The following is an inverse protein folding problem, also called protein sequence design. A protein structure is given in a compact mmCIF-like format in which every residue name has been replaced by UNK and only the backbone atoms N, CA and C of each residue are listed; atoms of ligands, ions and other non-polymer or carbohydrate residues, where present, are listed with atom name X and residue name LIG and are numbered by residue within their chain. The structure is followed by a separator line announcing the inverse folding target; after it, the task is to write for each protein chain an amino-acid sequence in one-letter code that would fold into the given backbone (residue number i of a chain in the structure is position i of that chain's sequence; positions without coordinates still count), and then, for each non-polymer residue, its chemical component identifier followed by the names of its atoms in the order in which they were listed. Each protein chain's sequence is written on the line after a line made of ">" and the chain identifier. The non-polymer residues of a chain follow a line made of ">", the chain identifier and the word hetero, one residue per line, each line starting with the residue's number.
data_IF_479041820509
#
_entry.id   IF_479041820509
#
_cell.length_a   1.000
_cell.length_b   1.000
_cell.length_c   1.000
_cell.angle_alpha   90.00
_cell.angle_beta   90.00
_cell.angle_gamma   90.00
#
_symmetry.space_group_name_H-M   'P 1'
#
loop_
_entity.id
_entity.type
_entity.pdbx_description
1 polymer ?
#
# COMPACT_ATOMS: atom_id res chain seq x y z
N UNK A 1 -16.46 -47.02 4.48
CA UNK A 1 -15.75 -45.22 4.35
C UNK A 1 -15.43 -45.02 3.41
N UNK A 2 -16.63 -43.79 2.61
CA UNK A 2 -16.21 -43.67 1.37
C UNK A 2 -15.11 -43.02 1.10
N UNK A 3 -14.21 -43.36 -0.28
CA UNK A 3 -13.05 -41.99 -0.31
C UNK A 3 -13.68 -41.07 -0.78
N UNK A 4 -13.39 -40.10 0.41
CA UNK A 4 -13.02 -39.26 -0.01
C UNK A 4 -12.26 -38.04 -0.76
N UNK A 5 -13.51 -38.17 -2.19
CA UNK A 5 -12.53 -37.19 -2.97
C UNK A 5 -11.62 -35.93 -3.09
N UNK A 6 -11.66 -35.40 -1.76
CA UNK A 6 -11.08 -34.26 -1.42
C UNK A 6 -9.74 -34.68 -0.55
N UNK A 7 -9.76 -35.79 -0.23
CA UNK A 7 -8.48 -36.10 0.42
C UNK A 7 -7.90 -36.87 -0.50
N UNK A 8 -8.66 -38.10 -1.07
CA UNK A 8 -7.88 -38.23 -2.33
C UNK A 8 -6.91 -37.83 -3.79
N UNK A 9 -7.53 -36.70 -3.60
CA UNK A 9 -7.19 -35.12 -4.53
C UNK A 9 -6.06 -34.67 -3.77
N UNK A 10 -6.45 -34.06 -2.73
CA UNK A 10 -4.98 -34.13 -1.88
C UNK A 10 -3.68 -34.90 -2.31
N UNK A 11 -4.26 -35.84 -1.52
CA UNK A 11 -3.02 -37.22 -2.17
C UNK A 11 -2.20 -37.05 -3.76
N UNK A 12 -3.12 -37.22 -4.24
CA UNK A 12 -2.69 -36.96 -5.65
C UNK A 12 -1.79 -35.61 -6.54
N UNK A 13 -2.61 -34.96 -5.37
CA UNK A 13 -1.91 -33.65 -5.56
C UNK A 13 -0.44 -32.94 -5.04
N UNK A 14 -0.12 -33.66 -4.15
CA UNK A 14 1.16 -34.14 -2.77
C UNK A 14 2.34 -33.55 -4.36
N UNK A 15 2.94 -33.32 -4.51
CA UNK A 15 3.73 -32.14 -5.21
C UNK A 15 4.93 -33.19 -5.42
N UNK A 16 5.49 -33.88 -6.14
CA UNK A 16 6.95 -34.36 -6.98
C UNK A 16 8.28 -33.76 -5.88
N UNK A 17 8.78 -35.10 -5.33
CA UNK A 17 10.17 -34.75 -4.90
C UNK A 17 10.55 -34.07 -5.43
N UNK A 18 10.80 -33.03 -4.26
CA UNK A 18 12.18 -31.72 -4.62
C UNK A 18 13.65 -32.01 -3.90
N UNK A 19 14.66 -32.05 -4.96
CA UNK A 19 15.98 -31.90 -4.87
C UNK A 19 16.04 -30.79 -4.24
N UNK A 20 16.57 -30.50 -2.60
CA UNK A 20 17.34 -29.18 -1.65
C UNK A 20 18.44 -29.72 -1.48
N UNK A 21 19.54 -29.08 -2.62
CA UNK A 21 21.15 -29.13 -1.85
C UNK A 21 20.84 -28.52 -0.34
N UNK A 22 21.67 -29.70 0.59
CA UNK A 22 22.09 -29.90 2.07
C UNK A 22 23.59 -28.90 1.96
N UNK A 23 23.22 -27.81 2.32
CA UNK A 23 24.73 -27.35 2.73
C UNK A 23 25.16 -27.54 4.46
N UNK A 24 25.76 -28.50 4.72
CA UNK A 24 26.47 -28.75 6.32
C UNK A 24 27.58 -27.86 6.43
N UNK A 25 27.21 -26.64 7.00
CA UNK A 25 27.97 -25.70 7.72
C UNK A 25 28.53 -26.69 9.10
N UNK A 26 29.81 -27.43 8.22
CA UNK A 26 31.25 -27.96 9.35
C UNK A 26 31.75 -26.81 9.22
N UNK A 27 32.59 -26.75 10.88
CA UNK A 27 33.50 -25.42 10.83
C UNK A 27 35.16 -26.25 10.55
N UNK A 28 35.20 -27.18 9.46
CA UNK A 28 36.14 -27.47 9.17
C UNK A 28 36.45 -27.72 7.51
N UNK A 29 38.00 -27.17 7.00
CA UNK A 29 37.98 -27.06 5.54
C UNK A 29 37.75 -28.23 4.81
N UNK A 30 36.27 -28.44 4.05
CA UNK A 30 36.43 -29.33 3.09
C UNK A 30 34.54 -28.92 2.58
N UNK A 31 33.94 -28.21 1.91
CA UNK A 31 32.90 -27.98 1.65
C UNK A 31 32.29 -29.23 0.62
N UNK A 32 32.22 -29.89 1.24
CA UNK A 32 31.33 -31.45 0.02
C UNK A 32 30.03 -31.05 0.24
N UNK A 33 29.38 -30.54 -1.20
CA UNK A 33 28.02 -30.01 -1.39
C UNK A 33 27.16 -31.46 -1.93
N UNK A 34 26.91 -32.33 -0.72
CA UNK A 34 25.90 -33.63 -1.12
C UNK A 34 24.30 -32.94 -1.53
N UNK A 35 24.58 -33.26 -2.72
CA UNK A 35 23.14 -33.40 -3.32
C UNK A 35 22.09 -34.54 -2.33
N UNK A 36 21.30 -34.31 -1.52
CA UNK A 36 20.42 -35.16 -0.53
C UNK A 36 18.77 -34.62 -1.08
N UNK A 37 18.09 -35.54 -1.75
CA UNK A 37 16.84 -35.95 -1.92
C UNK A 37 16.09 -35.88 -1.10
N UNK A 38 15.66 -34.79 -0.97
CA UNK A 38 14.54 -34.64 0.33
C UNK A 38 12.93 -34.84 -0.28
N UNK A 39 12.04 -35.86 0.09
CA UNK A 39 10.74 -35.74 -0.31
C UNK A 39 10.27 -34.74 0.71
N UNK A 40 8.95 -33.67 0.83
CA UNK A 40 8.52 -33.08 1.67
C UNK A 40 6.82 -33.63 1.14
N UNK A 41 6.18 -33.78 1.83
CA UNK A 41 4.55 -33.68 2.22
C UNK A 41 4.24 -32.88 2.87
N UNK A 42 3.32 -32.06 2.15
CA UNK A 42 2.97 -30.94 3.04
C UNK A 42 2.15 -31.41 4.14
N UNK A 43 1.93 -30.81 4.91
CA UNK A 43 1.07 -31.11 6.15
C UNK A 43 -0.29 -30.07 5.90
N UNK A 44 -1.60 -30.95 5.96
CA UNK A 44 -2.76 -30.73 6.09
C UNK A 44 -3.39 -30.81 7.26
N UNK A 45 -3.39 -29.24 7.84
CA UNK A 45 -4.19 -28.47 8.82
C UNK A 45 -5.85 -28.80 8.27
N UNK A 46 -6.73 -29.72 9.23
CA UNK A 46 -8.11 -29.86 9.13
C UNK A 46 -8.76 -28.75 10.09
N UNK A 47 -9.77 -28.56 10.08
CA UNK A 47 -10.84 -27.58 10.64
C UNK A 47 -11.06 -28.82 12.05
N UNK A 48 -10.95 -28.41 13.47
CA UNK A 48 -11.41 -29.02 14.64
C UNK A 48 -12.56 -29.44 14.20
N UNK A 49 -13.68 -30.42 14.56
CA UNK A 49 -15.12 -30.54 13.92
C UNK A 49 -16.09 -29.91 14.97
N UNK A 50 -15.67 -29.37 16.19
CA UNK A 50 -15.79 -28.67 17.35
C UNK A 50 -16.08 -27.38 17.13
N UNK A 51 -15.26 -26.71 15.97
CA UNK A 51 -15.88 -25.71 15.52
C UNK A 51 -16.63 -25.16 14.27
N UNK A 52 -17.12 -26.36 13.71
CA UNK A 52 -18.29 -26.51 12.75
C UNK A 52 -19.62 -26.15 13.90
N UNK A 53 -20.26 -25.12 13.24
CA UNK A 53 -21.67 -25.03 13.95
C UNK A 53 -22.12 -26.42 13.46
N UNK A 54 -23.34 -26.35 14.64
CA UNK A 54 -24.17 -27.57 14.61
C UNK A 54 -25.55 -27.18 13.40
N UNK A 55 -25.57 -27.62 12.16
CA UNK A 55 -26.60 -27.35 11.26
C UNK A 55 -28.34 -27.61 12.18
N UNK A 56 -29.00 -26.52 12.38
CA UNK A 56 -30.38 -26.66 12.62
C UNK A 56 -31.30 -26.98 11.21
N UNK A 57 -31.67 -28.47 11.14
CA UNK A 57 -32.41 -28.97 10.09
C UNK A 57 -33.96 -28.24 10.31
N UNK A 58 -34.04 -27.57 9.22
CA UNK A 58 -35.30 -26.71 9.40
C UNK A 58 -36.29 -27.41 7.85
N UNK A 59 -37.52 -27.28 8.02
CA UNK A 59 -38.14 -27.69 6.92
C UNK A 59 -39.06 -26.42 6.35
N UNK A 60 -37.87 -26.28 5.05
CA UNK A 60 -38.67 -25.00 3.86
C UNK A 60 -39.32 -25.76 2.79
N UNK A 61 -40.66 -24.82 2.84
CA UNK A 61 -41.50 -25.20 1.43
C UNK A 61 -40.49 -24.35 0.32
N UNK A 62 -39.96 -25.39 -1.00
CA UNK A 62 -39.35 -24.96 -1.91
C UNK A 62 -40.21 -25.48 -2.91
N UNK A 63 -40.86 -24.82 -4.18
CA UNK A 63 -41.33 -25.20 -5.04
C UNK A 63 -42.52 -26.46 -4.93
N UNK A 64 -43.38 -25.63 -3.81
CA UNK A 64 -44.48 -26.97 -3.34
C UNK A 64 -44.52 -27.82 -2.85
N UNK A 65 -42.91 -28.35 -2.29
CA UNK A 65 -42.29 -29.41 -1.75
C UNK A 65 -41.79 -29.18 -0.17
N UNK A 66 -42.22 -29.87 0.72
CA UNK A 66 -40.86 -29.72 1.95
C UNK A 66 -40.08 -30.20 1.98
N UNK A 67 -38.80 -29.55 2.05
CA UNK A 67 -37.26 -30.10 1.77
C UNK A 67 -36.74 -29.97 3.36
N UNK A 68 -36.25 -30.83 3.42
CA UNK A 68 -35.27 -30.41 5.02
C UNK A 68 -34.03 -29.57 4.61
N UNK A 69 -33.60 -28.46 4.98
CA UNK A 69 -31.97 -27.55 4.98
C UNK A 69 -31.83 -27.77 5.63
N UNK A 70 -30.67 -27.78 5.72
CA UNK A 70 -29.69 -27.85 6.92
C UNK A 70 -28.70 -26.37 7.16
N UNK A 71 -29.54 -25.12 8.44
CA UNK A 71 -29.58 -24.32 8.09
C UNK A 71 -28.14 -23.74 9.42
N UNK A 72 -27.59 -23.01 9.09
CA UNK A 72 -26.19 -22.13 9.53
C UNK A 72 -26.75 -21.14 10.42
N UNK A 73 -26.86 -20.38 11.58
CA UNK A 73 -27.35 -19.19 11.77
C UNK A 73 -26.20 -18.45 12.19
N UNK A 74 -26.02 -17.93 10.57
CA UNK A 74 -24.81 -16.85 11.15
C UNK A 74 -25.16 -15.10 11.34
N UNK A 75 -25.06 -14.47 12.07
CA UNK A 75 -25.44 -13.11 11.96
C UNK A 75 -25.80 -12.17 11.08
N UNK A 76 -26.02 -11.38 10.53
CA UNK A 76 -26.10 -10.40 9.28
C UNK A 76 -24.76 -10.09 9.74
N UNK A 77 -24.22 -9.77 8.43
CA UNK A 77 -22.97 -9.18 8.62
C UNK A 77 -23.49 -7.14 8.19
N UNK A 78 -22.72 -6.42 9.29
CA UNK A 78 -22.54 -5.55 9.41
C UNK A 78 -21.32 -4.78 9.14
N UNK A 79 -20.31 -5.56 8.96
CA UNK A 79 -18.54 -4.99 8.66
C UNK A 79 -18.10 -5.00 7.63
N UNK A 80 -17.49 -4.50 6.72
CA UNK A 80 -16.89 -4.56 5.71
C UNK A 80 -15.43 -6.01 6.51
N UNK A 81 -14.82 -4.96 7.42
CA UNK A 81 -13.56 -5.72 8.06
C UNK A 81 -13.54 -6.03 9.66
N UNK A 82 -13.52 -7.26 10.14
CA UNK A 82 -13.19 -7.81 11.29
C UNK A 82 -12.34 -6.52 11.86
N UNK A 83 -12.86 -5.93 13.40
CA UNK A 83 -11.62 -5.36 14.30
C UNK A 83 -10.67 -6.29 14.55
N UNK A 84 -10.69 -7.53 14.13
CA UNK A 84 -9.60 -8.31 14.89
C UNK A 84 -7.92 -7.99 13.81
N UNK A 85 -7.33 -7.14 14.09
CA UNK A 85 -6.41 -7.14 13.18
C UNK A 85 -4.98 -8.13 13.17
N UNK A 86 -4.00 -8.53 13.06
CA UNK A 86 -3.23 -9.46 13.57
C UNK A 86 -2.12 -8.87 13.76
N UNK A 87 -1.33 -9.09 14.82
CA UNK A 87 0.04 -7.92 15.15
C UNK A 87 -0.36 -6.85 15.97
N UNK A 88 -1.88 -6.50 16.15
CA UNK A 88 -2.20 -5.08 17.46
C UNK A 88 -2.57 -6.14 18.17
N UNK A 89 -2.05 -6.30 19.47
CA UNK A 89 -2.64 -6.87 20.86
C UNK A 89 -3.92 -6.44 21.09
N UNK A 90 -4.00 -4.78 21.40
CA UNK A 90 -5.23 -4.00 21.35
C UNK A 90 -6.19 -4.65 20.79
N UNK A 91 -6.26 -5.42 20.03
CA UNK A 91 -7.13 -5.46 19.02
C UNK A 91 -8.43 -7.02 19.94
N UNK A 92 -7.27 -7.96 20.09
CA UNK A 92 -7.70 -8.94 20.85
C UNK A 92 -8.55 -8.71 22.64
N UNK A 93 -9.82 -8.39 22.53
CA UNK A 93 -9.96 -7.84 24.17
C UNK A 93 -10.50 -9.14 24.57
N UNK A 94 -10.45 -10.23 24.18
CA UNK A 94 -10.98 -11.49 24.90
C UNK A 94 -10.46 -12.20 25.44
N UNK A 95 -10.55 -12.49 27.06
CA UNK A 95 -10.06 -13.99 27.72
C UNK A 95 -10.53 -15.09 27.47
N UNK A 96 -9.86 -16.14 28.27
CA UNK A 96 -10.15 -17.35 27.88
C UNK A 96 -11.51 -17.99 27.88
N UNK A 97 -12.56 -17.51 28.41
CA UNK A 97 -14.15 -17.45 28.81
C UNK A 97 -14.53 -16.56 27.44
N UNK A 98 -13.96 -15.94 26.55
CA UNK A 98 -14.64 -15.19 25.48
C UNK A 98 -14.49 -15.43 24.22
N UNK A 99 -14.41 -17.04 24.00
CA UNK A 99 -14.37 -17.46 22.74
C UNK A 99 -15.14 -17.57 21.99
N UNK A 100 -16.12 -17.38 22.17
CA UNK A 100 -17.65 -17.46 21.37
C UNK A 100 -18.37 -15.90 20.99
N UNK A 101 -17.47 -14.65 22.14
CA UNK A 101 -17.27 -13.76 21.44
C UNK A 101 -16.54 -13.09 20.47
N UNK A 102 -15.44 -13.46 20.47
CA UNK A 102 -14.18 -13.95 19.56
C UNK A 102 -14.57 -13.97 18.06
N UNK A 103 -15.02 -15.51 18.42
CA UNK A 103 -16.30 -16.09 16.85
C UNK A 103 -17.11 -14.88 16.55
N UNK A 104 -17.83 -14.44 17.25
CA UNK A 104 -18.67 -13.83 16.67
C UNK A 104 -18.39 -11.77 16.05
N UNK A 105 -17.09 -11.94 16.78
CA UNK A 105 -16.91 -10.86 16.10
C UNK A 105 -16.48 -10.98 14.53
N UNK A 106 -15.35 -11.90 14.30
CA UNK A 106 -15.38 -12.53 12.97
C UNK A 106 -16.52 -12.83 12.66
N UNK A 107 -17.22 -13.37 12.89
CA UNK A 107 -18.81 -13.48 12.31
C UNK A 107 -19.94 -12.35 11.76
N UNK A 108 -19.62 -11.38 12.50
CA UNK A 108 -20.30 -9.91 12.13
C UNK A 108 -19.31 -9.39 10.63
N UNK A 109 -18.32 -9.65 10.28
CA UNK A 109 -17.63 -9.08 9.06
C UNK A 109 -17.70 -9.70 8.26
N UNK A 110 -17.50 -9.22 6.64
CA UNK A 110 -17.32 -10.48 5.71
C UNK A 110 -15.67 -10.71 5.47
N UNK A 111 -15.07 -9.87 5.95
CA UNK A 111 -13.71 -10.10 5.64
C UNK A 111 -12.99 -10.14 6.94
N UNK A 112 -12.12 -10.31 6.93
CA UNK A 112 -10.66 -10.47 8.19
C UNK A 112 -9.43 -10.97 7.89
N UNK A 113 -8.60 -9.63 7.81
CA UNK A 113 -7.12 -9.69 7.65
C UNK A 113 -6.08 -10.57 8.48
N UNK A 114 -5.71 -11.51 7.36
CA UNK A 114 -4.51 -12.04 7.93
C UNK A 114 -3.05 -12.05 7.44
N UNK A 115 -2.08 -12.77 7.56
CA UNK A 115 -0.76 -11.98 6.97
C UNK A 115 -0.16 -13.61 6.90
N UNK A 116 1.53 -13.57 6.74
CA UNK A 116 2.19 -14.73 6.87
C UNK A 116 2.82 -14.10 8.11
N UNK A 117 2.90 -14.67 9.10
CA UNK A 117 3.71 -15.04 10.50
C UNK A 117 4.97 -15.28 10.68
N UNK A 118 5.08 -16.55 11.43
CA UNK A 118 6.30 -17.84 11.56
C UNK A 118 6.07 -18.97 10.43
N UNK A 119 4.70 -18.52 9.87
CA UNK A 119 4.14 -19.54 8.61
C UNK A 119 3.08 -18.29 7.28
N UNK A 120 2.84 -19.34 6.52
CA UNK A 120 1.90 -19.05 5.92
C UNK A 120 0.21 -19.48 6.32
N UNK A 121 0.73 -20.74 6.69
CA UNK A 121 -0.64 -21.44 7.26
C UNK A 121 -0.62 -21.32 8.86
N UNK A 122 -1.90 -20.98 9.60
CA UNK A 122 -2.52 -21.63 10.75
C UNK A 122 -3.63 -21.53 11.51
N UNK A 123 -3.61 -21.73 12.76
CA UNK A 123 -5.06 -22.25 13.04
C UNK A 123 -6.01 -20.83 12.36
N UNK A 124 -5.53 -20.08 12.49
CA UNK A 124 -6.38 -18.56 12.42
C UNK A 124 -7.28 -18.24 11.34
N UNK A 125 -6.58 -19.08 10.40
CA UNK A 125 -7.55 -18.82 9.16
C UNK A 125 -8.83 -19.84 8.86
N UNK A 126 -8.64 -20.76 10.00
CA UNK A 126 -9.40 -21.99 9.73
C UNK A 126 -10.77 -21.62 11.24
N UNK A 127 -10.27 -20.50 11.77
CA UNK A 127 -11.20 -19.59 12.96
C UNK A 127 -11.65 -18.49 12.38
N UNK A 128 -11.06 -17.80 11.12
CA UNK A 128 -11.89 -16.89 10.22
C UNK A 128 -13.22 -17.56 9.17
N UNK A 129 -12.84 -18.63 9.16
CA UNK A 129 -13.30 -19.48 7.76
C UNK A 129 -14.92 -20.02 8.77
N UNK A 130 -14.25 -20.99 9.68
CA UNK A 130 -15.40 -21.45 10.61
C UNK A 130 -16.67 -20.56 11.46
N UNK A 131 -16.12 -19.36 11.13
CA UNK A 131 -16.76 -17.82 11.61
C UNK A 131 -17.79 -17.50 10.79
N UNK A 132 -17.71 -17.89 9.61
CA UNK A 132 -18.49 -17.90 8.31
C UNK A 132 -18.04 -16.49 7.93
N UNK A 133 -16.78 -16.02 7.67
CA UNK A 133 -16.02 -14.92 7.37
C UNK A 133 -14.84 -15.08 6.54
N UNK A 134 -14.23 -14.08 5.35
CA UNK A 134 -13.34 -14.87 4.51
C UNK A 134 -12.16 -14.33 5.39
N UNK A 135 -11.32 -14.94 4.85
CA UNK A 135 -9.60 -14.63 5.37
C UNK A 135 -9.53 -13.26 4.45
N UNK A 136 -8.49 -12.71 4.45
CA UNK A 136 -8.00 -11.24 3.57
C UNK A 136 -6.60 -11.27 3.97
N UNK A 137 -5.75 -11.78 3.03
CA UNK A 137 -4.53 -12.14 3.23
C UNK A 137 -3.45 -10.86 2.74
N UNK A 138 -2.88 -10.66 3.39
CA UNK A 138 -1.85 -9.58 3.41
C UNK A 138 -1.02 -10.02 2.20
N UNK A 139 -0.45 -9.85 1.30
CA UNK A 139 0.43 -10.23 0.64
C UNK A 139 0.75 -11.96 -0.46
N UNK A 140 -0.81 -12.24 -0.14
CA UNK A 140 -0.82 -13.49 -0.72
C UNK A 140 -0.29 -14.19 -1.99
N UNK A 141 0.09 -12.80 -2.93
CA UNK A 141 1.03 -13.62 -3.91
C UNK A 141 2.13 -13.79 -3.65
N UNK A 142 2.86 -13.65 -2.81
CA UNK A 142 4.03 -13.94 -1.62
C UNK A 142 4.02 -15.71 -0.93
N UNK A 143 2.94 -16.17 -1.31
CA UNK A 143 2.76 -17.59 -1.02
C UNK A 143 3.04 -18.19 -1.45
N UNK A 144 3.65 -19.60 -1.15
CA UNK A 144 4.33 -20.48 -2.51
C UNK A 144 3.02 -21.20 -3.05
N UNK A 145 3.03 -22.03 -4.16
CA UNK A 145 1.76 -22.67 -4.90
C UNK A 145 1.39 -23.74 -4.04
N UNK A 146 2.16 -24.35 -3.46
CA UNK A 146 1.31 -25.39 -2.60
C UNK A 146 1.61 -25.20 -1.07
N UNK A 147 1.62 -23.92 -1.04
CA UNK A 147 0.99 -22.96 0.73
C UNK A 147 0.02 -23.11 0.68
N UNK A 148 -0.75 -23.19 1.68
CA UNK A 148 -2.06 -22.91 1.59
C UNK A 148 -3.37 -23.76 0.89
N UNK A 149 -3.30 -25.02 0.42
CA UNK A 149 -3.43 -25.79 -0.44
C UNK A 149 -5.03 -25.98 0.01
N UNK A 150 -5.56 -26.44 1.05
CA UNK A 150 -6.67 -26.21 1.60
C UNK A 150 -7.91 -25.35 1.43
N UNK A 151 -7.26 -23.69 0.90
CA UNK A 151 -7.91 -22.59 1.03
C UNK A 151 -8.21 -22.57 -0.82
N UNK A 152 -8.77 -21.98 -0.47
CA UNK A 152 -9.44 -21.81 -2.02
C UNK A 152 -8.60 -20.62 -2.73
N UNK A 153 -7.85 -20.19 -3.29
CA UNK A 153 -6.58 -19.20 -3.53
C UNK A 153 -7.05 -18.40 -4.48
N UNK A 154 -7.96 -19.24 -5.06
CA UNK A 154 -8.28 -18.33 -6.22
C UNK A 154 -9.79 -17.15 -6.04
N UNK A 155 -10.17 -18.04 -5.03
CA UNK A 155 -11.24 -16.80 -3.98
C UNK A 155 -10.74 -15.74 -3.80
N UNK A 156 -9.69 -16.09 -2.88
CA UNK A 156 -9.06 -15.39 -2.13
C UNK A 156 -8.18 -14.49 -2.49
N UNK A 157 -8.27 -14.65 -4.25
CA UNK A 157 -7.06 -13.29 -4.72
C UNK A 157 -8.36 -12.40 -5.14
N UNK A 158 -9.49 -13.10 -6.30
CA UNK A 158 -10.86 -12.22 -5.58
C UNK A 158 -11.27 -11.13 -4.98
N UNK A 159 -11.06 -11.42 -3.70
CA UNK A 159 -11.57 -10.98 -2.68
C UNK A 159 -10.21 -9.66 -2.56
N UNK A 160 -9.16 -9.96 -2.86
CA UNK A 160 -7.92 -8.70 -2.55
C UNK A 160 -8.34 -7.91 -3.95
N UNK A 161 -9.66 -7.93 -4.92
CA UNK A 161 -9.37 -7.36 -6.09
C UNK A 161 -10.73 -6.04 -5.57
N UNK A 162 -11.13 -6.47 -4.56
CA UNK A 162 -12.23 -5.07 -4.22
C UNK A 162 -12.06 -4.10 -3.89
N UNK A 163 -12.67 -3.16 -4.74
CA UNK A 163 -12.37 -1.56 -5.34
C UNK A 163 -11.90 -0.84 -3.85
N UNK A 164 -12.65 -1.35 -2.28
CA UNK A 164 -12.15 -0.12 -1.47
C UNK A 164 -11.11 -0.74 -0.64
N UNK A 165 -10.95 -1.68 -0.33
CA UNK A 165 -9.69 -2.47 -0.12
C UNK A 165 -8.19 -2.64 -0.68
N UNK A 166 -8.55 -2.70 -2.10
CA UNK A 166 -7.47 -2.14 -3.33
C UNK A 166 -7.07 -0.57 -2.88
N UNK A 167 -8.13 0.32 -3.34
CA UNK A 167 -7.15 1.78 -2.99
C UNK A 167 -6.89 2.16 -1.81
N UNK A 168 -6.82 1.78 -0.24
CA UNK A 168 -6.36 1.98 1.04
C UNK A 168 -4.62 1.18 0.60
N UNK A 169 -4.79 0.09 0.63
CA UNK A 169 -3.21 -0.51 -0.13
C UNK A 169 -2.62 -0.19 -1.39
N UNK A 170 -2.93 -0.08 -2.49
CA UNK A 170 -2.80 0.38 -3.85
C UNK A 170 -2.78 1.71 -4.41
N UNK A 171 -3.73 2.65 -4.02
CA UNK A 171 -3.66 4.11 -4.05
C UNK A 171 -3.26 4.81 -3.27
N UNK A 172 -2.14 4.97 -2.63
CA UNK A 172 -1.57 5.71 -1.75
C UNK A 172 -0.57 6.54 -2.51
N UNK A 173 -0.19 7.66 -2.01
CA UNK A 173 0.58 8.53 -2.53
C UNK A 173 2.35 7.83 -2.76
N UNK A 174 2.67 7.04 -1.51
CA UNK A 174 4.06 6.16 -1.86
C UNK A 174 4.01 5.40 -3.22
N UNK A 175 2.62 4.54 -3.26
CA UNK A 175 2.62 3.82 -5.06
C UNK A 175 2.28 4.77 -5.96
N UNK A 176 2.28 5.76 -6.18
CA UNK A 176 2.34 6.92 -7.36
C UNK A 176 3.43 7.65 -7.36
N UNK A 177 4.06 7.52 -6.43
CA UNK A 177 5.26 7.63 -6.37
C UNK A 177 6.32 6.80 -6.85
N UNK A 178 5.87 5.56 -6.55
CA UNK A 178 6.73 4.63 -6.87
C UNK A 178 6.81 3.83 -8.37
N UNK A 179 5.22 4.33 -8.77
CA UNK A 179 4.95 4.23 -10.18
C UNK A 179 5.93 5.81 -11.15
N UNK A 180 5.78 7.17 -10.65
CA UNK A 180 6.70 7.47 -11.61
C UNK A 180 8.07 7.31 -11.74
N UNK A 181 8.47 7.18 -10.70
CA UNK A 181 10.26 6.57 -10.42
C UNK A 181 10.25 5.19 -11.09
N UNK A 182 9.08 4.42 -11.54
CA UNK A 182 9.39 3.00 -12.18
C UNK A 182 9.40 3.77 -13.84
N UNK A 183 8.39 4.24 -14.06
CA UNK A 183 8.18 5.55 -15.08
C UNK A 183 9.64 5.91 -16.42
N UNK A 184 10.66 6.44 -15.08
CA UNK A 184 11.42 7.21 -15.28
C UNK A 184 12.79 6.33 -14.82
N UNK A 185 12.26 5.14 -15.00
CA UNK A 185 13.87 3.63 -14.82
C UNK A 185 14.26 4.74 -13.48
N UNK A 186 14.33 4.79 -12.40
CA UNK A 186 14.90 5.42 -11.53
C UNK A 186 14.68 4.70 -10.09
N UNK A 187 15.92 4.07 -9.61
CA UNK A 187 17.01 3.05 -9.10
C UNK A 187 16.40 3.43 -7.27
N UNK A 188 15.23 2.99 -7.19
CA UNK A 188 14.74 3.38 -5.29
C UNK A 188 15.60 2.35 -4.64
N UNK A 189 16.06 1.52 -4.66
CA UNK A 189 17.39 0.42 -4.09
C UNK A 189 18.26 1.10 -3.58
N UNK A 190 18.41 2.22 -3.52
CA UNK A 190 19.98 3.16 -3.34
C UNK A 190 19.41 4.58 -2.59
N UNK A 191 17.98 4.54 -2.56
CA UNK A 191 17.45 6.08 -1.79
C UNK A 191 18.49 6.52 -0.83
N UNK A 192 19.22 6.09 0.00
CA UNK A 192 20.03 6.76 0.96
C UNK A 192 21.18 7.44 0.46
N UNK A 193 21.81 7.40 -0.85
CA UNK A 193 22.43 8.21 -1.81
C UNK A 193 22.67 9.01 -2.36
N UNK A 194 21.18 9.40 -2.95
CA UNK A 194 20.50 10.08 -3.53
C UNK A 194 19.56 11.51 -3.06
N UNK A 195 20.46 12.79 -2.95
CA UNK A 195 19.45 14.04 -2.78
C UNK A 195 18.51 14.09 -4.09
N UNK A 196 17.24 14.67 -3.81
CA UNK A 196 16.52 14.97 -4.60
C UNK A 196 15.92 16.14 -4.27
N UNK A 197 15.81 16.98 -5.64
CA UNK A 197 15.12 18.03 -5.50
C UNK A 197 13.80 17.99 -5.51
N UNK A 198 13.10 18.60 -4.75
CA UNK A 198 11.20 19.11 -4.80
C UNK A 198 11.05 20.71 -4.78
N UNK A 199 10.68 20.70 -6.11
CA UNK A 199 10.55 22.15 -6.70
C UNK A 199 8.41 22.44 -6.16
N UNK A 200 8.42 23.12 -4.97
CA UNK A 200 7.14 23.13 -5.03
C UNK A 200 6.84 25.05 -4.48
N UNK A 201 5.82 25.30 -4.52
CA UNK A 201 5.20 26.98 -4.11
C UNK A 201 4.20 26.62 -2.86
N UNK A 202 4.53 27.97 -2.28
CA UNK A 202 3.48 28.31 -0.60
C UNK A 202 1.91 28.01 -1.01
N UNK A 203 1.57 28.05 -2.31
CA UNK A 203 -0.09 27.94 -2.66
C UNK A 203 -0.28 26.61 -2.55
N UNK A 204 -1.74 26.02 -2.18
CA UNK A 204 -2.39 24.75 -1.80
C UNK A 204 -2.65 24.40 -3.43
N UNK A 205 -2.23 23.00 -4.12
CA UNK A 205 -2.13 22.21 -4.64
C UNK A 205 -2.26 21.08 -4.37
N UNK A 206 -3.28 20.54 -4.44
CA UNK A 206 -3.21 18.77 -4.53
C UNK A 206 -2.85 18.01 -5.34
N UNK A 207 -2.40 17.97 -6.33
CA UNK A 207 -1.29 17.18 -7.18
C UNK A 207 -0.14 17.57 -6.40
N UNK A 208 0.25 18.64 -6.33
CA UNK A 208 1.89 18.87 -5.69
C UNK A 208 2.19 18.36 -4.09
N UNK A 209 0.72 18.78 -3.39
CA UNK A 209 0.89 18.48 -2.04
C UNK A 209 1.20 16.85 -1.76
N UNK A 210 0.27 16.25 -2.50
CA UNK A 210 0.29 14.61 -2.46
C UNK A 210 1.66 14.17 -3.15
N UNK A 211 1.86 14.78 -3.77
CA UNK A 211 3.60 14.21 -4.71
C UNK A 211 4.15 14.77 -3.37
N UNK A 212 4.17 15.53 -2.92
CA UNK A 212 5.23 15.83 -2.00
C UNK A 212 5.45 15.16 -0.87
N UNK A 213 3.88 14.50 -0.38
CA UNK A 213 3.65 13.68 0.72
C UNK A 213 4.82 12.42 0.55
N UNK A 214 4.30 12.20 -0.70
CA UNK A 214 4.88 10.73 -1.42
C UNK A 214 6.64 10.56 -1.84
N UNK A 215 6.80 11.59 -2.02
CA UNK A 215 8.28 11.86 -2.10
C UNK A 215 9.00 11.53 -1.22
N UNK A 216 8.43 12.87 -0.26
CA UNK A 216 9.18 13.01 1.55
C UNK A 216 8.68 11.15 1.87
N UNK A 217 7.92 10.49 2.30
CA UNK A 217 7.78 9.31 2.67
C UNK A 217 8.95 8.16 1.89
N UNK A 218 9.58 8.12 0.88
CA UNK A 218 10.59 7.51 0.00
C UNK A 218 11.65 7.83 0.40
N UNK A 219 11.78 9.15 0.18
CA UNK A 219 13.47 9.62 0.51
C UNK A 219 13.69 10.31 1.58
N UNK A 220 12.66 10.70 2.38
CA UNK A 220 13.20 10.98 4.02
C UNK A 220 13.93 12.47 4.20
N UNK A 221 15.26 12.35 4.49
CA UNK A 221 16.45 13.04 4.78
C UNK A 221 16.81 13.33 3.65
N UNK A 222 16.98 13.04 2.92
CA UNK A 222 17.33 12.99 1.21
C UNK A 222 16.20 13.84 0.39
N UNK A 223 15.32 14.54 0.37
CA UNK A 223 14.30 15.20 0.03
C UNK A 223 14.68 16.22 0.00
N UNK A 224 14.80 17.60 -0.56
CA UNK A 224 14.77 18.97 -0.43
C UNK A 224 13.60 19.49 -1.22
N UNK A 225 13.34 20.27 -0.38
CA UNK A 225 11.82 21.23 -1.28
C UNK A 225 12.29 22.37 -1.06
N UNK A 226 12.34 23.20 -2.38
CA UNK A 226 12.37 24.25 -2.19
C UNK A 226 11.18 24.97 -2.03
N UNK A 227 10.71 25.99 -1.35
CA UNK A 227 9.42 26.56 -0.90
C UNK A 227 8.32 25.56 -0.56
N UNK A 228 9.05 25.25 0.91
CA UNK A 228 7.76 23.97 1.30
C UNK A 228 6.79 24.34 2.15
N UNK A 229 5.40 23.97 1.81
CA UNK A 229 4.14 24.15 2.43
C UNK A 229 3.82 24.03 4.03
N UNK A 230 4.08 25.17 4.60
CA UNK A 230 4.26 25.01 5.67
C UNK A 230 3.12 24.19 6.12
N UNK A 231 1.50 24.39 5.87
CA UNK A 231 0.31 23.73 6.24
C UNK A 231 0.81 21.78 6.08
N UNK A 232 1.66 21.51 5.44
CA UNK A 232 1.62 20.18 5.61
C UNK A 232 2.64 19.36 6.74
N UNK A 233 3.11 20.50 7.48
CA UNK A 233 4.36 19.73 8.12
C UNK A 233 3.86 20.90 9.81
N UNK A 234 3.53 21.59 9.67
CA UNK A 234 2.97 22.53 11.32
C UNK A 234 2.15 23.35 11.45
N UNK A 235 1.56 23.84 12.35
CA UNK A 235 0.50 25.02 12.47
C UNK A 235 1.70 26.23 12.92
N UNK A 236 1.22 27.36 12.77
CA UNK A 236 1.33 29.04 13.03
C UNK A 236 1.02 28.62 14.68
N UNK A 237 3.22 28.42 15.27
CA UNK A 237 3.05 28.05 16.69
C UNK A 237 3.19 29.86 17.49
N UNK A 238 2.80 30.87 16.85
CA UNK A 238 3.19 32.47 16.70
C UNK A 238 1.60 32.39 18.20
N UNK A 239 1.34 31.49 17.92
CA UNK A 239 0.01 31.50 18.85
C UNK A 239 -0.55 30.36 19.33
N UNK A 240 -1.15 30.00 20.88
CA UNK A 240 -1.84 28.73 21.02
C UNK A 240 -3.05 28.70 20.34
N UNK A 241 -3.57 28.14 19.29
CA UNK A 241 -5.19 27.91 18.70
C UNK A 241 -6.04 27.40 19.21
N UNK A 242 -6.78 27.69 19.55
CA UNK A 242 -8.46 26.37 19.79
C UNK A 242 -8.88 25.88 18.57
N UNK A 243 -9.48 25.03 18.99
CA UNK A 243 -9.90 23.91 17.97
C UNK A 243 -10.72 25.18 16.92
N UNK A 244 -11.34 25.81 17.12
CA UNK A 244 -11.98 27.21 16.41
C UNK A 244 -11.55 27.52 15.54
N UNK A 245 -10.53 28.43 16.10
CA UNK A 245 -9.84 28.99 15.68
C UNK A 245 -8.99 28.11 14.41
N UNK A 246 -8.51 26.87 14.90
CA UNK A 246 -7.54 26.01 13.95
C UNK A 246 -8.69 25.88 13.09
N UNK A 247 -10.02 24.89 13.08
CA UNK A 247 -11.04 25.20 11.91
C UNK A 247 -10.95 26.05 10.96
N UNK A 248 -11.33 27.20 11.29
CA UNK A 248 -11.39 28.76 10.63
C UNK A 248 -10.03 29.37 9.96
N UNK A 249 -9.25 29.23 10.07
CA UNK A 249 -7.53 29.43 9.39
C UNK A 249 -7.31 28.01 8.52
N UNK A 250 -7.88 27.00 8.70
CA UNK A 250 -7.80 25.48 7.36
C UNK A 250 -9.45 26.17 6.59
N UNK A 251 -9.97 26.76 6.67
CA UNK A 251 -11.51 26.78 6.37
C UNK A 251 -11.31 27.85 5.23
N UNK A 252 -10.43 29.11 5.39
CA UNK A 252 -10.36 30.27 4.89
C UNK A 252 -9.17 29.95 4.20
N UNK A 253 -8.52 28.53 4.15
CA UNK A 253 -7.18 28.67 3.20
C UNK A 253 -6.83 27.82 2.88
N UNK A 254 -7.54 26.61 2.95
CA UNK A 254 -7.73 25.45 2.54
C UNK A 254 -8.64 24.80 1.44
N UNK A 255 -8.81 24.23 0.66
CA UNK A 255 -9.69 23.62 0.15
C UNK A 255 -10.48 22.66 0.82
N UNK A 256 -11.45 22.00 1.07
CA UNK A 256 -11.97 21.28 1.80
C UNK A 256 -11.64 20.61 3.37
N UNK A 257 -11.27 22.19 3.80
CA UNK A 257 -10.15 22.66 5.13
C UNK A 257 -8.96 21.89 4.99
N UNK A 258 -8.45 21.30 4.31
CA UNK A 258 -7.17 20.51 4.19
C UNK A 258 -7.49 18.83 4.53
N UNK A 259 -8.52 18.33 4.69
CA UNK A 259 -8.29 17.22 4.96
C UNK A 259 -7.87 16.42 3.51
N UNK A 260 -7.31 15.05 4.50
CA UNK A 260 -6.32 14.16 4.07
C UNK A 260 -5.07 14.64 3.18
N UNK A 261 -4.52 15.99 3.72
CA UNK A 261 -3.50 16.76 3.27
C UNK A 261 -2.67 17.71 4.27
N UNK A 262 -3.39 18.54 4.75
CA UNK A 262 -2.92 19.05 6.46
C UNK A 262 -2.33 18.13 7.18
N UNK A 263 -0.86 18.95 7.71
CA UNK A 263 -0.64 17.80 8.32
C UNK A 263 0.02 16.38 8.31
N UNK A 264 -0.13 16.19 7.20
CA UNK A 264 0.27 14.76 6.55
C UNK A 264 1.64 14.75 6.95
N UNK A 265 2.50 15.55 6.78
CA UNK A 265 4.09 15.75 7.17
C UNK A 265 4.65 16.16 8.01
N UNK A 266 3.87 15.92 9.98
CA UNK A 266 4.03 16.33 11.10
C UNK A 266 4.83 15.74 11.37
N UNK A 267 5.64 14.52 11.09
CA UNK A 267 6.43 14.03 11.49
C UNK A 267 7.64 14.61 11.32
N UNK A 268 7.86 15.23 10.41
CA UNK A 268 8.89 15.83 9.55
C UNK A 268 9.43 17.27 9.41
N UNK A 269 8.71 17.79 10.26
CA UNK A 269 9.03 19.06 10.81
C UNK A 269 10.50 19.34 10.74
N UNK A 270 11.02 19.08 11.29
CA UNK A 270 12.64 19.21 11.10
C UNK A 270 13.49 19.46 9.18
N UNK A 271 12.42 18.52 8.44
CA UNK A 271 12.58 18.92 6.81
C UNK A 271 12.49 20.11 6.44
N UNK A 272 11.25 20.70 6.73
CA UNK A 272 10.37 22.06 6.79
C UNK A 272 11.77 22.94 7.12
N UNK A 273 11.85 22.31 8.27
CA UNK A 273 12.90 23.97 9.00
C UNK A 273 14.33 23.72 8.75
N UNK A 274 15.06 22.63 8.33
CA UNK A 274 15.76 22.95 7.23
C UNK A 274 15.85 23.22 5.99
N UNK A 275 14.91 23.17 4.84
CA UNK A 275 14.54 23.64 3.94
C UNK A 275 13.73 24.83 3.77
N UNK A 276 13.60 25.67 4.21
CA UNK A 276 13.11 26.55 5.12
C UNK A 276 14.42 27.65 5.44
N UNK A 277 15.49 27.23 6.45
CA UNK A 277 16.68 27.81 6.21
C UNK A 277 17.30 27.66 4.91
N UNK A 278 17.87 26.50 4.89
CA UNK A 278 18.84 26.05 3.65
C UNK A 278 18.39 26.51 2.70
N UNK A 279 17.03 26.47 1.72
CA UNK A 279 16.47 26.98 -0.07
C UNK A 279 15.92 27.83 0.70
N UNK A 280 16.09 28.83 1.19
CA UNK A 280 15.06 29.99 1.47
C UNK A 280 15.52 30.80 -0.29
N UNK A 281 16.77 31.07 -0.07
CA UNK A 281 17.42 31.68 -1.34
C UNK A 281 17.72 30.89 -2.90
N UNK A 282 16.64 31.63 -3.37
CA UNK A 282 17.05 31.05 -5.10
C UNK A 282 18.39 30.53 -5.44
N UNK A 283 19.19 31.90 -4.82
CA UNK A 283 20.97 31.56 -5.44
C UNK A 283 21.27 30.14 -4.75
N UNK A 284 21.18 29.92 -3.75
CA UNK A 284 21.88 28.85 -3.14
C UNK A 284 21.14 27.70 -4.05
N UNK A 285 19.90 27.40 -4.33
CA UNK A 285 19.63 26.58 -5.67
C UNK A 285 19.89 26.46 -6.55
N UNK A 286 20.00 27.30 -7.24
CA UNK A 286 20.54 27.45 -8.43
C UNK A 286 22.35 27.22 -8.62
N UNK A 287 22.87 27.22 -7.22
CA UNK A 287 24.40 27.08 -7.23
C UNK A 287 24.31 25.70 -7.18
N UNK A 288 23.67 24.85 -6.37
CA UNK A 288 23.01 23.62 -6.39
C UNK A 288 22.50 22.72 -7.48
N UNK A 289 21.87 23.47 -8.47
CA UNK A 289 21.29 23.01 -9.55
C UNK A 289 22.55 23.36 -10.57
N UNK A 290 23.38 24.83 -11.05
CA UNK A 290 24.84 23.85 -11.33
C UNK A 290 25.97 23.09 -11.12
N UNK A 291 25.88 22.70 -10.01
CA UNK A 291 26.91 22.00 -9.53
C UNK A 291 26.68 20.57 -9.84
N UNK A 292 25.25 20.70 -10.10
CA UNK A 292 24.63 19.34 -10.37
C UNK A 292 24.35 18.16 -8.82
N UNK A 293 24.36 18.76 -7.64
CA UNK A 293 23.81 18.41 -6.72
C UNK A 293 23.22 17.70 -6.09
N UNK A 294 21.81 17.64 -6.69
CA UNK A 294 20.83 16.29 -6.69
C UNK A 294 20.81 15.89 -7.90
N UNK A 295 20.57 14.66 -7.49
CA UNK A 295 19.97 12.89 -8.65
C UNK A 295 19.11 13.27 -9.22
N UNK A 296 17.72 13.66 -9.15
CA UNK A 296 16.81 13.89 -9.66
C UNK A 296 16.13 15.50 -9.02
N UNK A 297 15.57 16.56 -9.98
CA UNK A 297 14.82 17.32 -10.08
C UNK A 297 13.33 16.60 -10.43
N UNK A 298 12.12 17.51 -9.01
CA UNK A 298 10.61 17.19 -9.17
C UNK A 298 10.48 18.43 -9.13
N UNK A 299 9.74 19.00 -10.67
CA UNK A 299 8.90 20.03 -10.17
C UNK A 299 7.42 19.47 -9.96
N UNK A 300 6.92 20.04 -8.81
CA UNK A 300 5.77 19.49 -8.02
C UNK A 300 4.54 19.91 -9.13
N UNK A 301 4.74 21.21 -9.54
CA UNK A 301 3.72 22.08 -10.16
C UNK A 301 4.14 22.61 -11.23
N UNK A 302 4.43 22.02 -12.10
CA UNK A 302 5.10 22.72 -13.43
C UNK A 302 4.30 24.17 -13.61
N UNK A 303 3.32 24.27 -14.26
CA UNK A 303 2.57 25.44 -15.06
C UNK A 303 2.45 26.79 -13.76
N UNK A 304 2.26 26.30 -12.35
CA UNK A 304 2.80 27.05 -11.13
C UNK A 304 3.88 27.73 -11.11
N UNK A 305 5.19 27.07 -11.09
CA UNK A 305 6.26 27.45 -10.95
C UNK A 305 7.30 26.54 -11.37
N UNK A 306 7.66 27.27 -12.61
CA UNK A 306 8.46 26.95 -13.41
C UNK A 306 9.91 27.81 -13.32
N UNK A 307 10.12 28.63 -12.43
CA UNK A 307 10.82 29.65 -11.96
C UNK A 307 12.39 29.10 -12.78
N UNK A 308 13.12 27.75 -12.18
CA UNK A 308 13.98 27.30 -12.11
C UNK A 308 14.33 26.53 -13.27
N UNK A 309 13.18 26.52 -14.36
CA UNK A 309 12.97 25.23 -15.22
C UNK A 309 14.57 25.47 -16.50
N UNK A 310 13.88 26.57 -16.54
CA UNK A 310 15.05 27.33 -18.16
C UNK A 310 16.44 26.93 -17.46
N UNK A 311 16.80 27.25 -16.16
CA UNK A 311 18.17 26.64 -15.89
C UNK A 311 18.91 25.15 -15.11
N UNK A 312 17.54 24.12 -14.89
CA UNK A 312 17.16 22.89 -15.05
C UNK A 312 17.83 22.39 -16.36
N UNK A 313 16.94 22.69 -17.17
CA UNK A 313 17.08 22.00 -18.61
C UNK A 313 18.46 21.97 -19.11
N UNK A 314 19.14 23.60 -18.72
CA UNK A 314 20.46 23.52 -19.15
C UNK A 314 21.98 23.08 -18.50
N UNK A 315 21.57 22.19 -17.52
CA UNK A 315 22.41 21.23 -16.27
C UNK A 315 22.11 19.93 -16.25
N UNK A 316 20.73 19.20 -16.51
CA UNK A 316 20.67 17.82 -16.32
C UNK A 316 19.27 17.70 -17.72
N UNK A 317 20.23 15.75 -17.75
CA UNK A 317 19.52 15.20 -18.58
C UNK A 317 18.17 15.30 -18.70
N UNK A 318 17.23 15.25 -19.77
CA UNK A 318 15.85 14.69 -19.59
C UNK A 318 15.25 13.56 -18.71
N UNK A 319 16.02 12.23 -18.46
CA UNK A 319 15.71 11.28 -17.22
C UNK A 319 15.93 11.77 -16.01
N UNK A 320 16.60 12.55 -15.58
CA UNK A 320 16.55 13.54 -14.74
C UNK A 320 15.74 14.65 -14.21
N UNK A 321 14.76 14.57 -14.99
CA UNK A 321 13.68 16.18 -14.75
C UNK A 321 12.42 14.92 -14.75
N UNK A 322 11.61 15.32 -13.33
CA UNK A 322 9.89 14.99 -13.49
C UNK A 322 9.35 16.11 -13.52
N UNK A 323 8.14 16.27 -14.17
CA UNK A 323 7.50 17.40 -14.35
C UNK A 323 5.88 17.27 -14.28
N UNK A 324 5.07 17.64 -12.94
CA UNK A 324 4.12 17.22 -12.92
C UNK A 324 3.12 18.37 -13.03
N UNK A 325 2.35 17.91 -13.74
CA UNK A 325 1.09 18.68 -14.28
C UNK A 325 -0.06 18.56 -13.78
N UNK A 326 -0.68 19.31 -12.95
CA UNK A 326 -1.63 19.39 -11.89
C UNK A 326 -3.10 20.01 -11.88
N UNK A 327 -2.80 20.72 -13.35
CA UNK A 327 -3.95 21.45 -14.09
C UNK A 327 -5.16 20.83 -14.93
N UNK A 328 -6.65 21.39 -14.24
CA UNK A 328 -7.31 21.06 -14.99
C UNK A 328 -8.00 21.49 -16.41
N UNK A 329 -6.72 21.98 -17.05
CA UNK A 329 -6.92 22.99 -18.14
C UNK A 329 -6.44 21.56 -19.74
N UNK A 330 -7.72 21.60 -20.65
CA UNK A 330 -7.22 20.93 -21.70
C UNK A 330 -6.11 21.45 -22.48
N UNK A 331 -5.92 23.05 -22.76
CA UNK A 331 -4.89 22.96 -23.62
C UNK A 331 -3.93 24.06 -22.56
N UNK A 332 -2.45 23.69 -22.32
CA UNK A 332 -1.79 24.72 -22.23
C UNK A 332 -0.53 25.01 -23.11
N UNK A 333 -0.22 26.00 -23.40
CA UNK A 333 0.61 26.15 -24.74
C UNK A 333 1.89 25.66 -24.37
N UNK A 334 2.79 25.57 -23.04
CA UNK A 334 3.60 25.27 -23.06
C UNK A 334 4.18 23.66 -22.60
N UNK A 335 2.90 22.74 -22.40
CA UNK A 335 2.80 21.41 -21.97
C UNK A 335 3.95 20.87 -22.63
N UNK A 336 3.66 21.59 -24.74
CA UNK A 336 4.82 20.85 -26.15
C UNK A 336 5.94 20.86 -25.19
N UNK A 337 6.80 21.94 -25.01
CA UNK A 337 7.61 22.33 -24.46
C UNK A 337 8.59 21.70 -23.10
N UNK A 338 7.36 21.93 -22.65
CA UNK A 338 7.94 21.25 -21.11
C UNK A 338 8.62 19.71 -21.34
N UNK A 339 7.44 18.85 -22.29
CA UNK A 339 7.39 17.95 -22.56
C UNK A 339 8.53 17.19 -23.13
N UNK A 340 9.42 18.30 -23.92
CA UNK A 340 11.04 17.66 -24.56
C UNK A 340 12.10 17.25 -23.23
N UNK A 341 11.72 18.47 -22.56
CA UNK A 341 13.09 18.12 -20.99
C UNK A 341 12.63 17.63 -20.61
N UNK A 342 11.31 16.91 -19.96
CA UNK A 342 11.39 16.24 -18.82
C UNK A 342 10.49 15.11 -19.09
N UNK A 343 10.52 14.35 -17.73
CA UNK A 343 9.39 13.17 -18.14
C UNK A 343 8.21 13.98 -17.43
N UNK A 344 7.00 13.93 -18.81
CA UNK A 344 5.51 14.60 -18.22
C UNK A 344 4.31 13.73 -17.52
N UNK A 345 4.22 14.11 -16.74
CA UNK A 345 2.98 13.21 -15.52
C UNK A 345 2.02 14.66 -16.01
N UNK A 346 1.21 14.11 -16.41
CA UNK A 346 -0.09 15.41 -16.48
C UNK A 346 -1.51 14.58 -15.80
N UNK A 347 -2.28 15.21 -14.92
CA UNK A 347 -3.32 14.45 -14.02
C UNK A 347 -4.39 14.61 -15.48
N UNK A 348 -4.88 15.09 -15.81
CA UNK A 348 -6.05 14.98 -16.95
C UNK A 348 -5.24 15.40 -18.38
N UNK A 349 -5.85 13.70 -19.04
CA UNK A 349 -5.38 13.87 -20.62
C UNK A 349 -6.59 14.39 -21.20
N UNK A 350 -6.49 15.15 -21.80
CA UNK A 350 -7.62 15.74 -22.47
C UNK A 350 -8.26 14.40 -23.52
N UNK A 351 -9.24 14.83 -23.93
CA UNK A 351 -10.45 13.78 -24.93
C UNK A 351 -9.99 13.80 -26.16
N UNK A 352 -9.41 15.22 -26.73
CA UNK A 352 -8.98 14.98 -27.99
C UNK A 352 -7.24 14.96 -28.43
N UNK A 353 -6.59 13.87 -26.96
CA UNK A 353 -5.22 13.25 -27.77
C UNK A 353 -5.21 12.25 -28.09
N UNK A 354 -4.46 12.71 -29.34
CA UNK A 354 -4.32 11.41 -30.39
C UNK A 354 -3.40 10.14 -29.74
N UNK A 355 -3.99 9.12 -29.57
CA UNK A 355 -3.02 7.98 -28.99
C UNK A 355 -2.28 7.48 -30.15
N UNK A 356 -0.73 8.06 -29.72
CA UNK A 356 0.22 7.22 -30.58
C UNK A 356 -0.01 5.90 -29.91
N UNK A 357 -0.50 4.35 -30.78
CA UNK A 357 -0.74 3.31 -30.74
C UNK A 357 1.25 3.25 -31.23
#
# INVERSE_FOLDING_TARGET
>A
MGQDIIVQKLINFISLPKVCPYRQSSSSSLEKSTNMTVEFYPIVFGFIDQYLFESIPRQVLFNQQLKIIDQICLPKKSKDFSDLIPRKLKTYKFGFENELDYRRLYSTAYFAITMKKGGWDCNRHYEIISSGTMPFFDQLNKAGNYTLSLLPKSILYEAQTIPGYYAKHRLTTVKIVEYILNIIRYPIKSSKKHSILYISHEQFDYMKDFMLHGFTRIFEENLYVFKPPKYMYEYPTSKMWNQEETKDYFKHTLYGFGYGYKLALKNYVRLYERDKKNLHDETIIENNIKAKNYSLIVFGSILRNNKLFSLTIKHYERSRIVLIDGEDASKHKDRSEYAKWGTYFLREIPDNCDVFM
#
